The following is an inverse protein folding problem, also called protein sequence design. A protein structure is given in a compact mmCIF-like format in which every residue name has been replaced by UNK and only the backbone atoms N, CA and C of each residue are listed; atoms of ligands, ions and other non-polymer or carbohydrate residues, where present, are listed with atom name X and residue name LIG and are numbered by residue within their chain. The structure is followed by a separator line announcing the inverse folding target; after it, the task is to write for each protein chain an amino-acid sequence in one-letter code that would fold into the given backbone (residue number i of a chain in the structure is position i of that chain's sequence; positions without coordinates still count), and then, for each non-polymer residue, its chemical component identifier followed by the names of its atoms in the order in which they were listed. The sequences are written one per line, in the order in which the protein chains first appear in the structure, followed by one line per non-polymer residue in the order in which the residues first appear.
data_IF_016673462613
#
_entry.id   IF_016673462613
#
_cell.length_a   1.000
_cell.length_b   1.000
_cell.length_c   1.000
_cell.angle_alpha   90.00
_cell.angle_beta   90.00
_cell.angle_gamma   90.00
#
_symmetry.space_group_name_H-M   'P 1'
#
loop_
_entity.id
_entity.type
_entity.pdbx_description
1 polymer ?
#
# COMPACT_ATOMS: atom_id res chain seq x y z
N UNK A 1 14.43 18.60 52.38
CA UNK A 1 13.80 17.53 51.82
C UNK A 1 12.03 17.66 51.34
N UNK A 2 11.01 18.53 52.12
CA UNK A 2 10.14 18.88 51.59
C UNK A 2 9.74 19.73 49.82
N UNK A 3 10.77 20.50 49.72
CA UNK A 3 11.54 20.96 48.44
C UNK A 3 11.40 20.14 47.37
N UNK A 4 11.71 19.05 47.51
CA UNK A 4 12.26 17.92 46.46
C UNK A 4 11.62 16.69 46.39
N UNK A 5 10.29 16.73 47.27
CA UNK A 5 9.24 16.41 46.97
C UNK A 5 8.69 16.70 46.43
N UNK A 6 8.28 17.93 46.16
CA UNK A 6 7.33 19.10 45.72
C UNK A 6 7.85 19.09 43.98
N UNK A 7 8.72 19.19 43.68
CA UNK A 7 9.59 19.41 42.61
C UNK A 7 8.83 17.44 41.87
N UNK A 8 9.17 16.54 42.25
CA UNK A 8 8.93 15.09 41.51
C UNK A 8 7.59 15.37 41.57
N UNK A 9 7.09 15.58 42.27
CA UNK A 9 5.59 15.46 41.72
C UNK A 9 4.77 16.47 40.66
N UNK A 10 5.45 17.44 40.37
CA UNK A 10 5.33 18.43 39.86
C UNK A 10 5.65 18.00 38.32
N UNK A 11 7.00 17.03 37.70
CA UNK A 11 7.49 16.49 36.55
C UNK A 11 6.43 15.34 36.67
N UNK A 12 6.55 14.69 37.80
CA UNK A 12 5.57 13.48 37.59
C UNK A 12 3.69 14.16 37.00
N UNK A 13 3.17 14.77 37.01
CA UNK A 13 2.13 15.55 36.84
C UNK A 13 2.44 15.79 35.54
N UNK A 14 3.59 16.57 34.93
CA UNK A 14 3.73 17.29 33.86
C UNK A 14 3.52 15.67 32.78
N UNK A 15 3.86 15.02 33.15
CA UNK A 15 4.85 13.84 31.98
C UNK A 15 3.04 12.95 32.15
N UNK A 16 1.89 13.10 32.92
CA UNK A 16 1.30 12.38 32.55
C UNK A 16 0.29 13.52 31.76
N UNK A 17 0.14 14.62 31.92
CA UNK A 17 -0.39 15.41 31.14
C UNK A 17 0.18 15.88 29.65
N UNK A 18 1.45 15.38 29.23
CA UNK A 18 1.53 15.50 27.93
C UNK A 18 1.58 13.98 27.06
N UNK A 19 1.16 12.70 27.86
CA UNK A 19 0.88 11.75 27.56
C UNK A 19 -0.89 12.23 27.08
N UNK A 20 -1.35 12.66 28.04
CA UNK A 20 -2.73 12.33 27.93
C UNK A 20 -3.04 13.60 26.20
N UNK A 21 -2.08 14.58 26.55
CA UNK A 21 -2.22 14.76 25.04
C UNK A 21 -1.92 14.40 24.12
N UNK A 22 -1.01 13.94 23.44
CA UNK A 22 -0.20 12.41 22.85
C UNK A 22 -1.23 11.83 22.47
N UNK A 23 -2.25 11.40 23.61
CA UNK A 23 -3.30 10.37 23.12
C UNK A 23 -4.49 11.32 22.13
N UNK A 24 -4.33 11.80 23.22
CA UNK A 24 -5.61 13.22 22.50
C UNK A 24 -5.46 13.81 21.09
N UNK A 25 -4.42 14.03 20.73
CA UNK A 25 -3.77 14.06 19.38
C UNK A 25 -3.78 12.98 18.18
N UNK A 26 -3.21 12.28 18.72
CA UNK A 26 -3.83 10.84 18.19
C UNK A 26 -4.84 10.42 17.74
N UNK A 27 -5.85 10.77 18.53
CA UNK A 27 -7.70 11.09 18.37
C UNK A 27 -7.96 11.48 17.95
N UNK A 28 -7.73 13.02 17.71
CA UNK A 28 -8.02 14.04 16.64
C UNK A 28 -7.39 13.52 15.01
N UNK A 29 -6.12 12.98 14.93
CA UNK A 29 -5.94 12.76 13.65
C UNK A 29 -6.25 11.52 13.27
N UNK A 30 -6.94 10.49 13.93
CA UNK A 30 -8.05 9.43 13.63
C UNK A 30 -8.68 9.79 13.23
N UNK A 31 -9.75 10.77 14.32
CA UNK A 31 -11.13 11.54 13.27
C UNK A 31 -11.32 12.14 12.24
N UNK A 32 -9.81 12.59 12.11
CA UNK A 32 -10.35 14.00 10.70
C UNK A 32 -9.85 12.94 9.62
N UNK A 33 -8.96 12.15 9.52
CA UNK A 33 -8.96 11.05 8.92
C UNK A 33 -10.44 10.15 8.22
N UNK A 34 -10.88 10.09 9.53
CA UNK A 34 -12.17 9.01 9.34
C UNK A 34 -13.21 10.34 8.96
N UNK A 35 -13.26 11.43 8.66
CA UNK A 35 -14.02 12.67 8.46
C UNK A 35 -13.56 12.68 7.12
N UNK A 36 -12.65 12.79 6.39
CA UNK A 36 -12.05 13.06 5.42
C UNK A 36 -12.74 11.81 4.38
N UNK A 37 -12.45 10.09 4.99
CA UNK A 37 -12.82 9.09 4.29
C UNK A 37 -14.46 9.00 3.88
N UNK A 38 -15.18 9.61 5.36
CA UNK A 38 -16.55 10.08 5.14
C UNK A 38 -17.14 10.77 4.23
N UNK A 39 -16.06 11.99 3.48
CA UNK A 39 -16.54 12.91 2.75
C UNK A 39 -16.06 12.52 1.39
N UNK A 40 -15.12 11.58 1.11
CA UNK A 40 -14.96 11.24 -0.17
C UNK A 40 -15.58 9.59 -0.34
N UNK A 41 -15.97 8.67 0.74
CA UNK A 41 -16.87 8.02 0.42
C UNK A 41 -18.53 8.41 0.23
N UNK A 42 -18.69 9.39 0.66
CA UNK A 42 -20.09 10.13 0.36
C UNK A 42 -20.20 10.72 -0.92
N UNK A 43 -19.53 11.86 -1.30
CA UNK A 43 -19.00 12.19 -2.69
C UNK A 43 -18.94 10.97 -3.75
N UNK A 44 -18.20 9.91 -3.57
CA UNK A 44 -18.48 8.80 -4.86
C UNK A 44 -19.55 8.39 -4.45
N UNK A 45 -19.79 7.63 -3.01
CA UNK A 45 -21.40 7.34 -3.16
C UNK A 45 -22.74 8.16 -3.86
N UNK A 46 -22.84 9.16 -3.62
CA UNK A 46 -23.52 10.57 -3.98
C UNK A 46 -23.24 10.45 -5.92
N UNK A 47 -21.77 10.17 -6.58
CA UNK A 47 -21.83 10.30 -7.54
C UNK A 47 -22.17 8.76 -8.33
N UNK A 48 -21.89 7.87 -7.38
CA UNK A 48 -22.48 6.66 -7.97
C UNK A 48 -23.89 6.23 -8.26
N UNK A 49 -24.77 6.78 -7.18
CA UNK A 49 -26.17 6.63 -6.54
C UNK A 49 -26.67 7.44 -8.22
N UNK A 50 -25.82 9.30 -8.24
CA UNK A 50 -26.46 9.84 -9.74
C UNK A 50 -26.07 9.24 -11.20
N UNK A 51 -25.36 8.66 -11.18
CA UNK A 51 -24.55 8.10 -12.36
C UNK A 51 -25.52 6.66 -12.42
N UNK A 52 -26.18 5.88 -11.43
CA UNK A 52 -26.68 4.59 -11.43
C UNK A 52 -28.11 5.76 -12.34
N UNK A 53 -28.44 6.21 -11.33
CA UNK A 53 -29.84 7.09 -11.62
C UNK A 53 -29.95 7.64 -13.29
N UNK A 54 -28.47 8.30 -13.71
CA UNK A 54 -28.73 9.26 -14.95
C UNK A 54 -27.92 8.22 -15.91
N UNK A 55 -27.86 7.00 -15.65
CA UNK A 55 -27.86 5.90 -16.96
C UNK A 55 -29.20 4.84 -16.78
N UNK A 56 -30.00 4.61 -16.18
CA UNK A 56 -31.12 5.06 -16.04
C UNK A 56 -32.16 6.08 -16.59
N UNK A 57 -31.67 7.53 -16.35
CA UNK A 57 -32.78 8.35 -17.23
C UNK A 57 -32.04 8.90 -18.48
N UNK A 58 -31.11 8.58 -19.06
CA UNK A 58 -30.60 8.47 -20.27
C UNK A 58 -31.41 7.45 -21.23
N UNK A 59 -32.21 6.43 -20.33
CA UNK A 59 -32.25 5.37 -21.01
C UNK A 59 -33.91 5.07 -20.77
N UNK A 60 -34.57 6.02 -20.10
CA UNK A 60 -36.20 6.72 -19.98
C UNK A 60 -36.43 7.55 -21.25
N UNK A 61 -35.56 7.76 -21.96
CA UNK A 61 -36.36 8.32 -23.63
C UNK A 61 -36.99 7.67 -23.95
N UNK A 62 -38.00 7.38 -23.05
CA UNK A 62 -39.73 6.77 -23.63
C UNK A 62 -40.34 7.67 -24.01
N UNK A 63 -40.00 8.46 -25.61
CA UNK A 63 -41.15 9.40 -26.14
C UNK A 63 -42.49 8.36 -26.36
N UNK A 64 -43.25 7.71 -25.56
CA UNK A 64 -43.92 7.43 -25.72
C UNK A 64 -45.02 8.14 -26.21
N UNK A 65 -44.73 8.04 -27.39
CA UNK A 65 -46.04 9.27 -28.80
C UNK A 65 -46.27 7.75 -29.71
N UNK A 66 -47.45 7.30 -29.70
CA UNK A 66 -47.54 6.10 -30.76
C UNK A 66 -47.71 7.21 -32.27
N UNK A 67 -47.13 6.67 -33.12
CA UNK A 67 -47.32 6.96 -34.81
C UNK A 67 -47.29 5.90 -35.26
N UNK A 68 -48.41 5.41 -35.78
CA UNK A 68 -48.99 4.27 -37.16
C UNK A 68 -48.09 5.32 -38.34
N UNK A 69 -47.27 4.39 -38.62
CA UNK A 69 -46.26 4.75 -40.45
C UNK A 69 -45.69 5.20 -40.50
N UNK A 70 -44.71 4.49 -41.32
CA UNK A 70 -43.27 4.90 -42.14
C UNK A 70 -41.89 6.09 -41.27
N UNK A 71 -41.19 5.17 -41.51
CA UNK A 71 -39.49 5.35 -41.15
C UNK A 71 -39.53 5.44 -39.82
N UNK A 72 -38.19 4.39 -39.64
CA UNK A 72 -37.20 4.01 -38.36
C UNK A 72 -37.65 3.19 -37.59
N UNK A 73 -37.62 1.57 -37.76
CA UNK A 73 -37.55 0.40 -37.04
C UNK A 73 -36.10 0.69 -36.06
N UNK A 74 -35.98 0.88 -34.97
CA UNK A 74 -35.35 1.12 -33.58
C UNK A 74 -35.50 -0.35 -34.01
N UNK A 75 -34.49 -1.32 -34.22
CA UNK A 75 -33.64 -2.64 -33.47
C UNK A 75 -34.12 -2.47 -32.24
N UNK A 76 -34.99 -3.08 -31.91
CA UNK A 76 -35.08 -2.90 -29.99
C UNK A 76 -34.34 -4.85 -29.68
N UNK A 77 -34.81 -5.71 -30.50
CA UNK A 77 -33.28 -6.56 -30.41
C UNK A 77 -32.18 -6.63 -30.23
N UNK A 78 -31.00 -5.65 -31.23
CA UNK A 78 -30.63 -5.95 -30.62
C UNK A 78 -29.92 -4.43 -29.87
N UNK A 79 -30.99 -3.57 -29.72
CA UNK A 79 -30.58 -2.60 -28.49
C UNK A 79 -30.59 -3.43 -26.86
N UNK A 80 -31.48 -4.29 -27.03
CA UNK A 80 -31.58 -5.10 -25.86
C UNK A 80 -30.82 -5.87 -25.31
N UNK A 81 -30.38 -6.46 -26.64
CA UNK A 81 -28.70 -7.61 -26.84
C UNK A 81 -27.59 -6.57 -26.29
N UNK A 82 -27.41 -5.40 -26.44
CA UNK A 82 -26.23 -4.45 -25.91
C UNK A 82 -26.28 -4.56 -24.93
N UNK A 83 -27.95 -3.69 -24.56
CA UNK A 83 -27.89 -3.36 -22.96
C UNK A 83 -27.57 -4.70 -21.80
N UNK A 84 -28.44 -5.93 -22.48
CA UNK A 84 -27.77 -7.05 -21.94
C UNK A 84 -26.39 -7.36 -21.72
N UNK A 85 -25.35 -7.02 -22.40
CA UNK A 85 -23.94 -7.20 -22.21
C UNK A 85 -23.22 -6.10 -21.78
N UNK A 86 -23.68 -5.15 -21.63
CA UNK A 86 -23.66 -4.01 -20.31
C UNK A 86 -23.74 -4.80 -18.93
N UNK A 87 -24.41 -5.24 -18.75
CA UNK A 87 -25.09 -5.85 -17.47
C UNK A 87 -24.25 -7.06 -17.55
N UNK A 88 -23.76 -8.06 -18.30
CA UNK A 88 -23.15 -8.82 -18.11
C UNK A 88 -21.76 -8.24 -17.51
N UNK A 89 -21.12 -7.48 -18.39
CA UNK A 89 -19.70 -6.51 -18.09
C UNK A 89 -20.02 -5.78 -16.42
N UNK A 90 -20.97 -5.18 -16.36
CA UNK A 90 -21.21 -4.80 -14.70
C UNK A 90 -20.97 -5.80 -13.75
N UNK A 91 -21.59 -6.69 -14.64
CA UNK A 91 -21.87 -8.28 -12.95
C UNK A 91 -19.74 -8.24 -12.80
N UNK A 92 -19.45 -8.44 -13.72
CA UNK A 92 -17.73 -8.89 -14.05
C UNK A 92 -17.14 -7.80 -13.16
N UNK A 93 -17.61 -6.74 -13.17
CA UNK A 93 -17.24 -5.54 -12.51
C UNK A 93 -16.87 -6.04 -10.96
N UNK A 94 -18.33 -6.17 -10.80
CA UNK A 94 -18.59 -6.36 -8.99
C UNK A 94 -17.93 -7.41 -8.82
N UNK A 95 -17.50 -8.29 -9.48
CA UNK A 95 -17.14 -9.88 -8.92
C UNK A 95 -15.51 -9.19 -8.69
N UNK A 96 -15.00 -8.56 -9.87
CA UNK A 96 -13.58 -8.11 -9.43
C UNK A 96 -13.01 -7.14 -7.57
N UNK A 97 -13.94 -6.21 -7.52
CA UNK A 97 -13.78 -5.89 -6.63
C UNK A 97 -14.37 -6.80 -5.32
N UNK A 98 -15.44 -7.71 -5.14
CA UNK A 98 -16.04 -8.19 -4.19
C UNK A 98 -14.14 -9.45 -3.93
N UNK A 99 -14.01 -10.24 -5.27
CA UNK A 99 -12.87 -11.06 -4.94
C UNK A 99 -11.41 -10.51 -4.77
N UNK A 100 -11.36 -9.44 -5.18
CA UNK A 100 -9.95 -8.28 -4.18
C UNK A 100 -10.48 -8.21 -2.98
N UNK A 101 -11.50 -7.60 -2.57
CA UNK A 101 -11.87 -7.18 -1.21
C UNK A 101 -11.57 -8.50 -0.30
N UNK A 102 -12.70 -9.78 -0.85
CA UNK A 102 -12.35 -10.37 0.00
C UNK A 102 -10.97 -11.41 0.32
N UNK A 103 -9.86 -10.88 -0.86
CA UNK A 103 -8.71 -12.25 -0.97
C UNK A 103 -7.30 -10.81 -0.07
N UNK A 104 -7.79 -9.82 -0.09
CA UNK A 104 -6.55 -8.77 0.41
C UNK A 104 -7.16 -7.98 2.00
N UNK A 105 -8.63 -8.73 2.50
CA UNK A 105 -9.26 -7.53 3.16
C UNK A 105 -8.46 -7.43 5.03
N UNK A 106 -7.80 -9.13 4.54
CA UNK A 106 -7.42 -9.29 5.97
C UNK A 106 -5.57 -8.83 6.07
N UNK A 107 -5.42 -8.90 5.15
CA UNK A 107 -3.52 -8.67 4.62
C UNK A 107 -3.82 -6.80 4.71
N UNK A 108 -4.42 -5.94 4.10
CA UNK A 108 -4.61 -4.96 4.15
C UNK A 108 -4.93 -4.16 5.74
N UNK A 109 -4.90 -4.91 6.73
CA UNK A 109 -5.12 -4.41 8.32
C UNK A 109 -4.25 -2.96 8.35
N UNK A 110 -4.47 -2.20 9.54
CA UNK A 110 -3.94 -1.40 10.13
C UNK A 110 -3.45 -1.85 10.85
N UNK A 111 -2.70 -3.08 11.10
CA UNK A 111 -1.61 -3.62 11.76
C UNK A 111 -1.60 -5.52 11.45
N UNK A 112 -0.12 -4.79 10.47
CA UNK A 112 0.50 -6.47 10.35
C UNK A 112 1.10 -7.28 10.84
N UNK A 113 1.92 -6.74 12.01
CA UNK A 113 2.35 -7.63 12.81
C UNK A 113 2.81 -7.40 14.17
N UNK A 114 2.77 -7.93 15.26
CA UNK A 114 2.29 -7.85 16.72
C UNK A 114 4.17 -8.57 17.43
N UNK A 115 4.13 -7.92 18.36
CA UNK A 115 4.56 -8.49 19.15
C UNK A 115 5.02 -9.73 19.73
N UNK A 116 5.84 -10.74 19.14
CA UNK A 116 5.90 -11.83 19.33
C UNK A 116 5.36 -12.83 18.00
N UNK A 117 4.97 -12.02 17.05
CA UNK A 117 5.10 -12.62 15.55
C UNK A 117 6.47 -12.75 15.07
N UNK A 118 6.79 -13.82 14.24
CA UNK A 118 7.95 -14.07 13.79
C UNK A 118 7.85 -13.07 12.42
N UNK A 119 9.20 -12.98 11.62
CA UNK A 119 9.35 -12.44 10.29
C UNK A 119 8.73 -12.73 9.22
N UNK A 120 8.25 -14.20 9.32
CA UNK A 120 7.72 -15.06 8.24
C UNK A 120 6.04 -14.01 7.79
N UNK A 121 5.70 -13.73 8.46
CA UNK A 121 4.53 -12.33 9.27
C UNK A 121 4.58 -11.77 7.91
N UNK A 122 5.52 -10.48 7.72
CA UNK A 122 5.58 -9.86 6.58
C UNK A 122 6.17 -10.53 5.18
N UNK A 123 6.50 -11.34 4.88
CA UNK A 123 6.78 -12.94 3.95
C UNK A 123 5.47 -13.13 3.65
N UNK A 124 4.51 -13.67 4.76
CA UNK A 124 2.98 -14.14 4.56
C UNK A 124 2.16 -12.49 3.85
N UNK A 125 2.40 -11.52 4.53
CA UNK A 125 1.66 -10.45 4.26
C UNK A 125 1.71 -10.12 2.54
N UNK A 126 3.06 -10.04 2.20
CA UNK A 126 3.20 -9.75 0.79
C UNK A 126 2.72 -10.82 -0.09
N UNK A 127 2.90 -12.34 0.40
CA UNK A 127 2.68 -13.22 -0.36
C UNK A 127 0.73 -12.67 -0.50
N UNK A 128 0.13 -12.97 0.70
CA UNK A 128 -1.57 -12.28 0.61
C UNK A 128 -1.79 -11.12 -0.11
N UNK A 129 -1.38 -10.06 -0.06
CA UNK A 129 -1.27 -9.07 -1.26
C UNK A 129 -1.05 -9.52 -2.80
N UNK A 130 -0.24 -10.32 -3.01
CA UNK A 130 0.27 -10.67 -4.26
C UNK A 130 -0.59 -11.54 -4.93
N UNK A 131 -1.60 -12.79 -3.71
CA UNK A 131 -2.24 -13.43 -4.23
C UNK A 131 -3.39 -12.23 -4.79
N UNK A 132 -4.26 -11.61 -4.28
CA UNK A 132 -4.77 -10.73 -4.27
C UNK A 132 -4.91 -10.40 -5.77
N UNK A 133 -3.80 -9.72 -5.90
CA UNK A 133 -3.98 -9.16 -7.59
C UNK A 133 -3.73 -10.10 -8.55
N UNK A 134 -2.99 -11.33 -8.09
CA UNK A 134 -3.12 -12.18 -8.86
C UNK A 134 -4.91 -12.52 -9.51
N UNK A 135 -5.64 -12.89 -8.31
CA UNK A 135 -7.06 -13.32 -8.27
C UNK A 135 -7.80 -12.33 -9.20
N UNK A 136 -7.25 -11.01 -9.09
CA UNK A 136 -8.21 -9.65 -9.83
C UNK A 136 -7.56 -9.49 -10.85
N UNK A 137 -6.14 -9.96 -11.50
CA UNK A 137 -5.66 -9.91 -12.87
C UNK A 137 -6.14 -10.95 -13.80
N UNK A 138 -6.76 -12.19 -12.75
CA UNK A 138 -7.77 -13.18 -13.79
C UNK A 138 -8.56 -12.99 -14.09
N UNK A 139 -9.56 -12.13 -13.55
CA UNK A 139 -10.52 -11.87 -13.49
C UNK A 139 -11.08 -10.03 -14.13
N UNK A 140 -10.31 -10.02 -14.36
CA UNK A 140 -9.97 -8.81 -15.34
C UNK A 140 -9.76 -9.61 -16.65
N UNK A 141 -8.98 -10.80 -17.03
CA UNK A 141 -8.94 -11.36 -18.21
C UNK A 141 -10.61 -11.80 -18.51
N UNK A 142 -11.32 -12.50 -17.50
CA UNK A 142 -12.68 -12.97 -18.07
C UNK A 142 -13.37 -11.65 -17.99
N UNK A 143 -13.43 -10.79 -17.79
CA UNK A 143 -13.87 -9.75 -18.20
C UNK A 143 -14.07 -8.96 -19.74
N UNK A 144 -12.55 -9.15 -19.91
CA UNK A 144 -11.78 -8.87 -21.21
C UNK A 144 -13.27 -9.86 -22.34
N UNK A 145 -13.14 -11.33 -21.93
CA UNK A 145 -13.59 -12.30 -22.70
C UNK A 145 -15.21 -11.29 -23.11
N UNK A 146 -15.58 -11.38 -21.35
CA UNK A 146 -17.62 -10.43 -21.50
C UNK A 146 -17.13 -9.68 -22.21
N UNK A 147 -16.19 -8.84 -22.31
CA UNK A 147 -16.30 -7.45 -23.39
C UNK A 147 -15.92 -7.77 -24.75
N UNK A 148 -15.53 -9.34 -25.03
CA UNK A 148 -15.24 -9.49 -26.83
C UNK A 148 -16.46 -10.44 -26.96
N UNK A 149 -17.50 -10.64 -26.54
CA UNK A 149 -18.69 -11.15 -26.34
C UNK A 149 -19.89 -10.05 -26.78
N UNK A 150 -19.41 -8.46 -26.34
CA UNK A 150 -20.49 -7.91 -26.12
C UNK A 150 -21.47 -7.63 -27.72
N UNK A 151 -22.70 -7.96 -27.97
CA UNK A 151 -23.11 -7.89 -29.09
C UNK A 151 -23.64 -6.59 -29.17
N UNK A 152 -23.78 -6.20 -30.78
CA UNK A 152 -24.18 -4.77 -31.41
C UNK A 152 -22.99 -3.71 -30.63
N UNK A 153 -21.87 -3.87 -29.92
CA UNK A 153 -20.79 -2.73 -29.67
C UNK A 153 -20.14 -2.32 -30.61
N UNK A 154 -19.66 -1.42 -30.79
CA UNK A 154 -18.98 -0.92 -31.63
C UNK A 154 -17.16 -1.06 -31.16
N UNK A 155 -16.69 -1.67 -32.58
CA UNK A 155 -15.10 -2.45 -32.15
C UNK A 155 -14.12 -1.81 -31.97
N UNK A 156 -14.18 -0.47 -32.44
CA UNK A 156 -13.42 0.58 -31.65
C UNK A 156 -13.28 0.70 -30.07
N UNK A 157 -14.15 0.80 -29.56
CA UNK A 157 -14.67 0.73 -28.42
C UNK A 157 -14.16 -0.65 -27.34
N UNK A 158 -14.71 -1.75 -28.05
CA UNK A 158 -14.36 -2.59 -27.16
C UNK A 158 -12.88 -3.20 -27.27
N UNK A 159 -11.59 -2.63 -28.55
CA UNK A 159 -10.63 -2.76 -28.82
C UNK A 159 -9.95 -1.83 -27.27
N UNK A 160 -10.56 -0.63 -27.33
CA UNK A 160 -9.75 0.46 -26.39
C UNK A 160 -9.87 0.24 -24.71
N UNK A 161 -11.07 -0.79 -24.74
CA UNK A 161 -11.28 -1.80 -23.52
C UNK A 161 -10.42 -2.33 -23.05
N UNK A 162 -10.08 -3.25 -23.86
CA UNK A 162 -8.90 -4.70 -24.00
C UNK A 162 -7.74 -4.19 -23.84
N UNK A 163 -7.16 -2.86 -24.61
CA UNK A 163 -6.22 -2.21 -24.63
C UNK A 163 -5.80 -1.78 -22.71
N UNK A 164 -6.83 -1.37 -22.37
CA UNK A 164 -7.08 -0.31 -20.69
C UNK A 164 -6.64 -1.90 -19.98
N UNK A 165 -7.53 -3.07 -19.88
CA UNK A 165 -7.17 -4.14 -18.97
C UNK A 165 -5.75 -4.56 -19.33
N UNK A 166 -5.43 -4.67 -20.72
CA UNK A 166 -3.77 -5.42 -20.95
C UNK A 166 -2.86 -4.59 -19.81
N UNK A 167 -2.90 -3.17 -19.57
CA UNK A 167 -2.17 -2.18 -19.86
C UNK A 167 -2.30 -2.27 -18.08
N UNK A 168 -3.53 -2.21 -17.38
CA UNK A 168 -3.96 -2.19 -16.04
C UNK A 168 -3.21 -4.10 -15.44
N UNK A 169 -3.08 -4.85 -16.18
CA UNK A 169 -2.70 -6.55 -15.92
C UNK A 169 -1.32 -6.27 -16.09
N UNK A 170 -0.17 -5.44 -16.59
CA UNK A 170 0.96 -5.22 -16.51
C UNK A 170 1.33 -4.55 -15.59
N UNK A 171 0.97 -3.81 -14.90
CA UNK A 171 0.68 -2.74 -13.88
C UNK A 171 1.02 -3.81 -12.85
N UNK A 172 -0.23 -4.33 -12.57
CA UNK A 172 -0.67 -5.87 -11.35
C UNK A 172 1.05 -6.96 -12.08
N UNK A 173 0.90 -7.12 -12.73
CA UNK A 173 2.21 -8.16 -13.24
C UNK A 173 4.01 -7.37 -12.10
N UNK A 174 3.77 -6.13 -12.94
CA UNK A 174 5.12 -5.73 -11.84
C UNK A 174 4.97 -5.32 -10.55
N UNK A 175 3.69 -5.21 -10.30
CA UNK A 175 3.80 -5.30 -8.08
C UNK A 175 3.72 -6.72 -7.95
N UNK A 176 2.92 -7.79 -8.74
CA UNK A 176 3.30 -8.93 -7.79
C UNK A 176 5.16 -9.80 -7.57
N UNK A 177 5.41 -9.49 -9.26
CA UNK A 177 7.04 -9.36 -8.96
C UNK A 177 7.61 -8.66 -7.67
N UNK A 178 7.23 -7.58 -7.04
CA UNK A 178 8.10 -7.16 -6.49
C UNK A 178 7.87 -7.55 -5.05
N UNK A 179 6.21 -7.95 -4.81
CA UNK A 179 5.74 -8.47 -3.51
C UNK A 179 6.14 -10.00 -3.88
N UNK A 180 6.13 -10.87 -4.31
CA UNK A 180 7.13 -11.90 -4.48
C UNK A 180 8.49 -11.99 -3.62
N UNK A 181 9.20 -10.99 -4.46
CA UNK A 181 10.74 -11.12 -3.89
C UNK A 181 10.41 -10.06 -2.40
N UNK A 182 10.04 -9.07 -2.22
CA UNK A 182 9.70 -8.87 -0.75
C UNK A 182 9.71 -9.93 0.37
N UNK A 183 8.24 -10.83 -0.12
CA UNK A 183 7.90 -12.26 0.28
C UNK A 183 9.20 -13.26 0.78
N UNK A 184 10.22 -13.52 -0.42
CA UNK A 184 11.26 -14.25 -0.03
C UNK A 184 12.38 -13.54 0.93
N UNK A 185 12.58 -12.26 0.91
CA UNK A 185 13.76 -11.97 1.89
C UNK A 185 13.32 -11.87 3.33
N UNK A 186 11.57 -11.42 3.88
CA UNK A 186 10.93 -11.38 4.92
C UNK A 186 10.95 -12.84 5.29
N UNK A 187 10.91 -14.23 4.98
CA UNK A 187 10.50 -15.17 5.35
C UNK A 187 11.48 -16.44 6.53
N UNK A 188 11.59 -15.34 7.46
CA UNK A 188 12.24 -15.77 8.21
C UNK A 188 11.48 -16.06 9.80
N UNK A 189 11.33 -17.69 9.97
CA UNK A 189 10.30 -18.05 10.67
C UNK A 189 10.98 -18.30 11.86
N UNK A 190 11.82 -18.45 12.62
CA UNK A 190 12.39 -18.78 13.49
C UNK A 190 12.42 -17.72 14.60
N UNK A 191 12.26 -16.62 13.88
CA UNK A 191 13.06 -14.89 14.29
C UNK A 191 12.08 -14.30 14.85
N UNK A 192 11.79 -13.52 16.02
CA UNK A 192 10.55 -12.18 16.13
C UNK A 192 11.05 -11.35 15.21
N UNK A 193 10.07 -10.58 15.18
CA UNK A 193 10.25 -9.23 14.37
C UNK A 193 10.66 -8.41 15.82
N UNK A 194 11.34 -7.63 15.01
CA UNK A 194 12.42 -6.52 16.29
C UNK A 194 13.41 -7.42 17.02
N UNK A 195 13.79 -8.81 17.05
CA UNK A 195 14.78 -9.30 17.72
C UNK A 195 15.77 -9.09 18.31
N UNK A 196 16.45 -9.29 19.71
CA UNK A 196 17.47 -8.85 20.22
C UNK A 196 18.14 -9.53 20.49
N UNK A 197 19.60 -9.76 20.60
CA UNK A 197 20.64 -10.12 20.50
C UNK A 197 21.03 -10.37 22.24
N UNK A 198 21.22 -11.50 22.56
CA UNK A 198 20.80 -11.79 23.65
C UNK A 198 22.55 -11.12 25.34
N UNK A 199 22.23 -9.58 25.76
CA UNK A 199 22.71 -9.29 25.71
C UNK A 199 24.53 -8.59 25.92
N UNK A 200 24.37 -8.94 24.28
CA UNK A 200 25.53 -8.70 23.33
C UNK A 200 25.19 -7.58 22.16
N UNK A 201 26.06 -7.04 21.34
CA UNK A 201 26.42 -6.18 20.18
C UNK A 201 25.26 -6.74 19.11
N UNK A 202 24.59 -5.53 18.98
CA UNK A 202 23.97 -5.77 18.10
C UNK A 202 24.19 -6.49 16.09
N UNK A 203 23.25 -7.18 15.87
CA UNK A 203 23.78 -8.10 14.64
C UNK A 203 23.23 -7.61 13.33
N UNK A 204 23.87 -7.04 12.42
CA UNK A 204 23.77 -6.30 10.80
C UNK A 204 22.37 -7.72 10.69
N UNK A 205 22.06 -6.80 9.82
CA UNK A 205 20.95 -7.18 8.89
C UNK A 205 21.83 -7.71 7.70
N UNK A 206 21.25 -8.90 6.89
CA UNK A 206 21.77 -9.55 5.85
C UNK A 206 21.44 -8.44 4.22
N UNK A 207 22.73 -7.91 3.88
CA UNK A 207 22.79 -6.80 3.46
C UNK A 207 22.14 -7.04 2.14
N UNK A 208 21.92 -8.61 1.18
CA UNK A 208 21.54 -8.97 0.01
C UNK A 208 20.36 -8.45 0.33
N UNK A 209 19.32 -8.99 1.23
CA UNK A 209 18.30 -9.12 1.52
C UNK A 209 17.65 -7.49 1.98
N UNK A 210 18.42 -6.69 3.04
CA UNK A 210 17.96 -5.54 2.52
C UNK A 210 18.25 -4.74 1.22
N UNK A 211 19.01 -4.87 0.29
CA UNK A 211 19.22 -4.39 -0.79
C UNK A 211 18.15 -4.49 -1.50
N UNK A 212 17.87 -5.90 -1.45
CA UNK A 212 16.48 -6.43 -2.28
C UNK A 212 15.36 -5.71 -2.20
N UNK A 213 14.97 -5.28 -0.57
CA UNK A 213 13.78 -4.51 0.16
C UNK A 213 13.93 -3.48 -0.15
N UNK A 214 15.04 -2.36 -0.45
CA UNK A 214 15.15 -1.06 -0.74
C UNK A 214 14.71 -0.87 -2.75
N UNK A 215 14.66 -2.45 -3.06
CA UNK A 215 14.97 -2.00 -4.49
C UNK A 215 13.64 -2.57 -5.06
N UNK A 216 12.80 -3.65 -4.20
CA UNK A 216 11.89 -3.74 -4.69
C UNK A 216 10.79 -2.42 -3.77
N UNK A 217 11.09 -1.86 -2.51
CA UNK A 217 10.01 -0.54 -2.53
C UNK A 217 10.40 0.49 -3.35
N UNK A 218 11.37 0.73 -4.20
CA UNK A 218 11.90 1.91 -5.27
C UNK A 218 10.65 0.90 -6.61
N UNK A 219 11.04 -0.05 -6.76
CA UNK A 219 10.18 -0.35 -7.91
C UNK A 219 8.72 -0.19 -7.68
N UNK A 220 8.05 -0.30 -6.47
CA UNK A 220 6.62 -0.13 -6.01
C UNK A 220 6.30 1.46 -6.53
N UNK A 221 7.45 2.07 -5.78
CA UNK A 221 6.94 3.62 -6.12
C UNK A 221 6.90 4.16 -7.45
N UNK A 222 7.83 3.87 -8.31
CA UNK A 222 7.91 3.96 -9.63
C UNK A 222 6.83 3.85 -10.65
N UNK A 223 6.23 2.65 -9.85
CA UNK A 223 5.02 1.77 -10.28
C UNK A 223 3.79 3.08 -10.01
N UNK A 224 3.55 3.49 -8.80
CA UNK A 224 2.99 4.24 -8.59
C UNK A 224 3.04 5.63 -8.91
N UNK A 225 4.05 5.91 -9.46
CA UNK A 225 4.38 7.37 -9.91
C UNK A 225 3.80 7.28 -11.63
N UNK A 226 4.18 6.20 -12.07
CA UNK A 226 3.43 6.17 -13.67
C UNK A 226 1.88 5.84 -13.58
N UNK A 227 1.67 5.38 -12.25
CA UNK A 227 0.57 5.31 -12.31
C UNK A 227 -0.46 6.83 -11.68
N UNK A 228 0.51 7.66 -11.42
CA UNK A 228 -0.09 9.18 -11.65
C UNK A 228 -0.59 9.37 -10.03
N UNK A 229 -0.11 8.58 -9.25
CA UNK A 229 -0.05 8.63 -7.43
C UNK A 229 1.44 9.47 -7.29
N UNK A 230 0.79 10.52 -6.42
CA UNK A 230 1.71 11.21 -5.68
C UNK A 230 1.89 10.60 -4.23
N UNK A 231 2.86 10.63 -4.31
CA UNK A 231 4.19 10.05 -3.29
C UNK A 231 4.61 11.51 -2.26
N UNK A 232 4.30 11.31 -1.16
CA UNK A 232 4.52 12.59 -0.26
C UNK A 232 5.92 12.48 0.80
N UNK A 233 6.41 12.92 0.50
CA UNK A 233 8.20 13.10 0.93
C UNK A 233 7.98 12.64 2.73
N UNK A 234 6.69 12.99 2.89
CA UNK A 234 6.67 13.38 4.67
C UNK A 234 7.90 14.33 5.21
N UNK A 235 7.80 14.33 6.74
CA UNK A 235 8.55 15.15 7.46
C UNK A 235 9.49 14.23 7.80
N UNK A 236 11.08 14.36 7.41
CA UNK A 236 12.20 13.45 7.60
C UNK A 236 12.47 13.99 9.15
N UNK A 237 12.68 15.02 9.80
CA UNK A 237 12.43 15.09 11.28
C UNK A 237 14.02 15.74 11.60
N UNK A 238 14.34 15.31 12.28
CA UNK A 238 15.64 15.84 13.19
C UNK A 238 16.96 14.79 13.11
N UNK A 239 18.43 15.24 12.84
CA UNK A 239 19.22 14.22 13.09
C UNK A 239 19.33 14.04 14.59
N UNK A 240 19.75 12.57 14.84
CA UNK A 240 19.13 11.42 15.75
C UNK A 240 21.12 11.24 16.35
N UNK A 241 21.01 11.69 17.62
CA UNK A 241 22.93 12.00 18.23
C UNK A 241 23.13 10.74 19.00
N UNK A 242 23.94 9.84 18.68
CA UNK A 242 24.56 8.22 19.32
C UNK A 242 23.84 8.29 20.83
N UNK A 243 23.86 9.12 21.72
CA UNK A 243 23.45 8.92 23.07
C UNK A 243 21.77 8.66 22.98
N UNK A 244 20.77 8.74 21.57
CA UNK A 244 19.11 9.24 21.53
C UNK A 244 18.89 7.44 20.57
N UNK A 245 19.45 6.14 21.37
CA UNK A 245 18.90 5.14 20.54
C UNK A 245 20.19 4.58 19.60
N UNK A 246 20.34 4.80 18.67
CA UNK A 246 21.22 4.28 17.59
C UNK A 246 22.59 3.46 18.27
N UNK A 247 22.41 3.16 19.21
CA UNK A 247 23.28 2.53 20.03
C UNK A 247 22.64 0.59 20.28
N UNK A 248 21.43 1.42 19.95
CA UNK A 248 20.69 -0.38 19.95
C UNK A 248 20.50 -0.70 18.56
N UNK A 249 20.91 0.02 17.43
CA UNK A 249 21.24 -0.71 16.13
C UNK A 249 22.61 -0.76 15.78
N UNK A 250 23.36 -0.16 16.32
CA UNK A 250 24.96 -0.24 15.49
C UNK A 250 25.92 0.70 16.65
N UNK A 251 26.55 -0.72 17.37
CA UNK A 251 27.65 -0.49 18.25
C UNK A 251 28.59 -1.76 19.03
N UNK A 252 29.30 -1.42 19.11
CA UNK A 252 30.55 -2.41 19.69
C UNK A 252 30.76 -2.90 21.20
N UNK A 253 29.37 -2.06 21.88
CA UNK A 253 29.27 -2.03 22.88
C UNK A 253 28.07 -2.32 23.27
N UNK A 254 27.73 -3.05 24.29
CA UNK A 254 26.39 -3.47 25.09
C UNK A 254 25.94 -1.96 25.40
N UNK A 255 24.10 -1.93 25.05
CA UNK A 255 23.61 -0.60 25.46
C UNK A 255 23.30 -0.74 26.65
N UNK A 256 23.65 1.19 26.94
CA UNK A 256 22.89 1.19 28.51
C UNK A 256 22.00 1.15 29.07
N UNK A 257 21.70 1.22 30.17
CA UNK A 257 19.80 1.62 31.00
C UNK A 257 19.55 2.96 29.98
N UNK A 258 18.85 2.81 29.61
CA UNK A 258 17.58 4.26 29.41
C UNK A 258 17.86 4.52 27.54
N UNK A 259 18.87 2.98 27.00
CA UNK A 259 18.86 3.48 25.14
C UNK A 259 17.79 2.70 24.86
N UNK A 260 17.21 1.52 25.17
CA UNK A 260 15.51 1.38 24.83
C UNK A 260 14.63 2.00 24.24
N UNK A 261 14.42 2.70 25.94
CA UNK A 261 13.27 3.84 25.65
C UNK A 261 13.89 4.75 24.52
N UNK A 262 14.46 5.48 24.75
CA UNK A 262 15.43 6.74 23.87
C UNK A 262 15.03 6.04 22.74
N UNK A 263 15.27 4.70 22.07
CA UNK A 263 15.18 4.46 20.50
C UNK A 263 13.74 4.39 20.22
N UNK A 264 13.27 3.82 21.14
CA UNK A 264 11.04 4.14 21.24
C UNK A 264 10.67 5.58 20.64
N UNK A 265 11.42 6.43 21.95
CA UNK A 265 10.80 7.60 21.62
C UNK A 265 11.32 8.47 20.31
N UNK A 266 12.42 7.85 19.91
CA UNK A 266 12.54 8.79 18.61
C UNK A 266 12.15 7.92 17.28
N UNK A 267 11.82 6.60 17.28
CA UNK A 267 10.68 5.77 16.27
C UNK A 267 9.44 6.49 16.77
N UNK A 268 9.24 6.71 17.53
CA UNK A 268 7.86 7.22 17.77
C UNK A 268 7.11 8.59 17.22
N UNK A 269 8.45 9.32 17.03
CA UNK A 269 8.69 10.80 16.06
C UNK A 269 8.69 10.64 14.69
N UNK A 270 8.89 9.36 13.60
CA UNK A 270 9.22 9.32 12.82
C UNK A 270 7.92 9.72 11.54
N UNK A 271 7.87 9.99 10.64
CA UNK A 271 6.78 9.94 9.59
C UNK A 271 7.22 8.98 8.73
N UNK A 272 5.54 8.41 8.54
CA UNK A 272 5.95 7.09 7.56
C UNK A 272 6.13 7.16 6.25
N UNK A 273 5.82 8.41 6.09
CA UNK A 273 5.92 8.57 4.48
C UNK A 273 7.72 8.86 4.05
N UNK A 274 7.79 9.51 5.06
CA UNK A 274 9.57 9.96 5.33
C UNK A 274 9.99 8.70 5.18
N UNK A 275 9.50 7.98 6.32
CA UNK A 275 10.64 6.37 6.47
C UNK A 275 10.57 5.66 5.19
N UNK A 276 9.49 5.77 3.92
CA UNK A 276 9.47 4.77 2.79
C UNK A 276 10.47 5.65 2.01
N UNK A 277 10.39 7.03 2.24
CA UNK A 277 11.32 8.01 1.30
C UNK A 277 12.89 7.90 1.66
N UNK A 278 13.54 7.54 2.39
CA UNK A 278 14.21 7.03 3.46
C UNK A 278 14.80 5.68 2.44
N UNK A 279 13.86 4.36 2.45
CA UNK A 279 14.35 3.18 2.53
C UNK A 279 14.66 3.22 0.29
N UNK A 280 13.56 4.32 -0.34
CA UNK A 280 13.65 4.41 -1.02
C UNK A 280 15.12 4.60 -2.02
N UNK A 281 15.70 5.81 -0.83
CA UNK A 281 16.84 6.25 -1.38
C UNK A 281 17.97 5.30 -0.81
N UNK A 282 17.95 4.47 0.01
CA UNK A 282 18.92 3.68 0.93
C UNK A 282 20.30 3.30 0.20
N UNK A 283 20.91 3.49 0.79
CA UNK A 283 22.53 2.76 0.07
C UNK A 283 22.89 2.42 1.18
N UNK A 284 23.18 0.49 1.00
CA UNK A 284 24.10 -0.39 1.89
C UNK A 284 25.59 -0.23 2.18
N UNK A 285 26.35 -1.06 3.29
CA UNK A 285 27.52 -0.70 3.28
C UNK A 285 27.69 -1.63 4.16
N UNK A 286 28.93 -2.62 3.74
CA UNK A 286 29.76 -3.42 4.24
C UNK A 286 30.45 -3.24 5.44
N UNK A 287 31.29 -2.07 5.35
CA UNK A 287 32.03 -1.50 6.17
C UNK A 287 31.56 0.13 6.81
N UNK A 288 31.02 -0.41 8.13
CA UNK A 288 29.90 0.94 8.68
C UNK A 288 31.79 2.29 9.08
N UNK A 289 31.21 3.45 8.77
CA UNK A 289 32.41 4.39 8.95
C UNK A 289 31.84 4.93 10.34
N UNK A 290 32.31 5.43 11.45
CA UNK A 290 32.13 5.80 12.78
C UNK A 290 31.35 7.57 12.84
N UNK A 291 30.05 7.59 11.60
CA UNK A 291 29.46 9.08 11.19
C UNK A 291 28.32 8.76 12.64
N UNK A 292 28.17 10.24 12.79
CA UNK A 292 26.61 10.61 13.65
C UNK A 292 25.51 10.77 12.75
N UNK A 293 25.87 10.87 10.90
CA UNK A 293 24.81 11.68 10.34
C UNK A 293 24.94 9.95 9.21
N UNK A 294 24.36 9.20 9.91
CA UNK A 294 24.17 7.78 8.46
C UNK A 294 22.61 7.86 8.05
N UNK A 295 22.20 7.12 6.89
CA UNK A 295 21.02 7.05 6.34
C UNK A 295 20.64 5.73 6.79
N UNK A 296 19.28 5.39 6.24
CA UNK A 296 19.08 4.27 7.09
C UNK A 296 19.50 2.68 6.63
N UNK A 297 19.80 2.68 5.27
CA UNK A 297 20.95 1.10 4.63
C UNK A 297 22.36 0.90 5.50
N UNK A 298 22.77 2.05 5.71
CA UNK A 298 24.26 2.15 6.46
C UNK A 298 23.74 1.70 7.54
N UNK A 299 23.02 1.91 8.47
CA UNK A 299 22.54 1.71 9.96
C UNK A 299 22.10 0.27 9.91
N UNK A 300 21.07 -0.41 8.79
CA UNK A 300 20.43 -1.54 8.86
C UNK A 300 21.76 -2.53 8.69
N UNK A 301 22.62 -2.12 7.76
CA UNK A 301 24.02 -3.42 7.21
C UNK A 301 24.95 -3.19 7.78
N UNK A 302 25.42 -1.84 8.46
CA UNK A 302 26.75 -1.90 9.16
C UNK A 302 26.61 -2.64 10.11
N UNK A 303 28.25 -3.17 10.25
CA UNK A 303 29.17 -4.14 11.33
C UNK A 303 29.13 -3.17 12.62
N UNK A 304 28.74 -4.22 13.84
CA UNK A 304 28.54 -3.74 15.04
C UNK A 304 30.25 -3.30 15.59
N UNK A 305 31.04 -2.55 14.78
CA UNK A 305 32.43 -2.35 15.40
C UNK A 305 31.84 -0.49 15.50
N UNK A 306 30.90 -0.24 14.93
CA UNK A 306 31.13 1.36 15.64
C UNK A 306 31.20 1.61 17.34
N UNK A 307 31.90 2.66 17.66
CA UNK A 307 32.02 3.22 18.84
C UNK A 307 31.23 4.26 18.80
N UNK A 308 30.40 5.03 17.62
CA UNK A 308 29.71 5.72 17.44
C UNK A 308 28.94 6.11 16.64
N UNK A 309 27.64 6.03 16.48
CA UNK A 309 26.22 5.96 15.37
C UNK A 309 24.98 6.81 15.68
N UNK A 310 25.27 8.02 14.84
CA UNK A 310 24.03 8.56 14.30
C UNK A 310 23.16 8.60 13.35
N UNK A 311 22.05 8.50 13.37
CA UNK A 311 21.12 9.04 12.24
C UNK A 311 21.41 10.11 11.76
N UNK A 312 20.98 10.63 10.44
CA UNK A 312 20.92 11.50 9.58
C UNK A 312 19.42 12.15 9.91
N UNK A 313 18.17 11.86 10.27
CA UNK A 313 16.70 12.36 10.64
C UNK A 313 16.19 10.96 11.64
N UNK A 314 15.39 11.52 12.14
CA UNK A 314 14.07 10.58 12.41
C UNK A 314 13.39 9.47 11.55
N UNK A 315 13.53 9.35 10.70
CA UNK A 315 12.68 8.86 9.44
C UNK A 315 13.96 7.78 9.40
N UNK A 316 15.29 8.24 9.24
CA UNK A 316 16.42 7.44 8.71
C UNK A 316 16.75 6.18 9.48
N UNK A 317 16.70 6.75 10.89
CA UNK A 317 16.95 6.00 12.42
C UNK A 317 15.61 4.63 12.12
N UNK A 318 14.27 5.76 11.94
CA UNK A 318 13.24 4.38 12.31
C UNK A 318 12.81 3.44 11.24
N UNK A 319 13.57 3.86 10.03
CA UNK A 319 13.64 3.06 8.57
C UNK A 319 14.70 1.92 8.73
N UNK A 320 15.84 2.34 9.21
CA UNK A 320 16.86 1.43 9.77
C UNK A 320 16.35 0.29 10.83
N UNK A 321 16.16 0.62 11.59
CA UNK A 321 14.81 0.08 12.48
C UNK A 321 14.12 -1.16 12.17
N UNK A 322 13.02 -0.70 11.41
CA UNK A 322 12.03 -1.25 10.17
C UNK A 322 12.87 -2.71 9.52
N UNK A 323 14.28 -1.95 8.56
CA UNK A 323 14.73 -3.14 7.75
C UNK A 323 15.75 -3.71 8.62
N UNK A 324 15.96 -3.63 10.07
CA UNK A 324 16.80 -4.53 10.26
C UNK A 324 15.80 -5.48 11.34
N UNK A 325 14.15 -5.25 11.84
CA UNK A 325 13.66 -5.83 12.21
C UNK A 325 12.88 -6.99 11.33
N UNK A 326 12.65 -6.68 10.16
CA UNK A 326 12.13 -7.79 8.83
C UNK A 326 13.16 -8.26 8.02
N UNK A 327 14.39 -7.89 7.66
CA UNK A 327 15.22 -8.84 7.37
C UNK A 327 16.16 -9.86 8.05
N UNK A 328 16.41 -10.73 7.16
CA UNK A 328 17.20 -11.71 8.17
C UNK A 328 18.04 -11.43 8.65
N UNK A 329 18.90 -12.38 9.17
CA UNK A 329 20.28 -12.01 10.51
C UNK A 329 20.32 -10.56 10.97
N UNK A 330 19.46 -9.72 10.79
CA UNK A 330 19.29 -8.08 11.77
C UNK A 330 18.81 -8.69 13.15
N UNK A 331 19.74 -8.10 14.42
CA UNK A 331 19.06 -7.90 15.63
C UNK A 331 19.87 -6.99 16.14
N UNK A 332 18.67 -5.88 16.66
CA UNK A 332 18.68 -5.17 17.75
C UNK A 332 19.39 -5.55 19.11
N UNK A 333 19.75 -4.75 19.80
CA UNK A 333 20.43 -4.98 21.16
C UNK A 333 19.49 -4.29 22.40
N UNK A 334 19.90 -4.96 23.78
CA UNK A 334 18.96 -4.52 24.75
C UNK A 334 19.61 -4.95 25.97
N UNK A 335 19.32 -4.13 26.94
CA UNK A 335 19.76 -4.53 28.31
C UNK A 335 18.67 -5.68 28.69
N UNK A 336 18.79 -6.18 29.50
CA UNK A 336 18.04 -7.47 29.89
C UNK A 336 16.17 -6.94 30.25
N UNK A 337 16.36 -6.10 31.06
CA UNK A 337 14.95 -5.44 31.44
C UNK A 337 14.43 -4.13 30.63
N UNK A 338 15.37 -4.26 28.85
CA UNK A 338 14.44 -3.26 28.12
C UNK A 338 13.96 -4.36 27.16
N UNK A 339 14.40 -6.00 26.72
CA UNK A 339 13.79 -6.43 25.51
C UNK A 339 12.66 -6.11 24.84
N UNK A 340 11.34 -6.19 25.80
CA UNK A 340 10.41 -5.86 24.84
C UNK A 340 10.08 -4.46 24.94
N UNK A 341 11.05 -3.63 25.40
CA UNK A 341 10.32 -2.45 24.92
C UNK A 341 11.29 -2.12 23.46
N UNK A 342 12.31 -2.51 23.17
CA UNK A 342 13.02 -2.83 22.01
C UNK A 342 12.17 -3.62 20.84
N UNK A 343 12.16 -4.48 21.00
CA UNK A 343 11.14 -5.43 20.23
C UNK A 343 10.12 -4.90 19.89
N UNK A 344 9.13 -3.78 20.88
CA UNK A 344 7.55 -3.08 20.54
C UNK A 344 8.43 -1.83 19.84
N UNK A 345 9.17 -1.39 19.79
CA UNK A 345 10.05 -0.18 18.96
C UNK A 345 10.28 -0.69 17.77
N UNK A 346 10.97 -2.46 17.25
CA UNK A 346 11.13 -2.94 15.95
C UNK A 346 9.73 -2.77 15.30
N UNK A 347 8.65 -3.67 16.05
CA UNK A 347 7.57 -4.21 15.49
C UNK A 347 6.72 -2.75 15.47
N UNK A 348 6.55 -1.48 15.71
CA UNK A 348 6.32 -0.29 15.80
C UNK A 348 6.58 0.26 13.82
N UNK A 349 8.28 0.55 14.06
CA UNK A 349 8.67 1.18 13.20
C UNK A 349 8.52 -0.56 11.86
N UNK A 350 8.48 -1.39 11.78
CA UNK A 350 8.13 -2.18 10.55
C UNK A 350 6.49 -1.63 10.60
N UNK A 351 5.52 -1.48 11.09
CA UNK A 351 4.54 -1.46 11.03
C UNK A 351 4.24 -0.10 10.38
N UNK A 352 4.78 0.52 10.50
CA UNK A 352 5.05 2.05 9.79
C UNK A 352 5.51 1.77 8.18
N UNK A 353 6.63 1.47 8.21
CA UNK A 353 6.95 1.07 6.72
C UNK A 353 5.56 0.17 6.07
N UNK A 354 5.25 -0.94 6.86
CA UNK A 354 4.15 -1.41 5.54
C UNK A 354 2.85 -0.90 5.42
N UNK A 355 2.03 -0.48 6.42
CA UNK A 355 0.97 0.21 6.48
C UNK A 355 0.88 1.56 4.90
N UNK A 356 2.68 1.95 4.67
CA UNK A 356 2.50 2.80 3.95
C UNK A 356 2.64 2.19 2.38
N UNK A 357 3.23 1.08 2.40
CA UNK A 357 3.38 0.41 1.02
C UNK A 357 2.06 0.10 1.13
N UNK A 358 0.81 -0.92 1.90
CA UNK A 358 -0.03 -1.37 1.40
C UNK A 358 -1.10 -0.13 0.92
N UNK A 359 -1.04 1.26 1.22
CA UNK A 359 -1.85 2.35 0.93
C UNK A 359 -1.30 2.77 -0.25
N UNK A 360 0.14 2.41 -0.58
CA UNK A 360 0.24 2.71 -2.28
C UNK A 360 -0.28 1.96 -3.21
N UNK A 361 0.23 0.12 -2.61
CA UNK A 361 -0.18 -0.60 -3.59
C UNK A 361 -1.74 -0.41 -3.52
N UNK A 362 -2.48 0.17 -2.38
CA UNK A 362 -4.45 0.37 -2.66
C UNK A 362 -4.21 1.23 -3.93
N UNK A 363 -3.55 2.25 -3.83
CA UNK A 363 -4.11 3.48 -4.54
C UNK A 363 -3.95 3.17 -5.88
N UNK A 364 -2.50 2.20 -6.08
CA UNK A 364 -2.22 1.94 -7.44
C UNK A 364 -3.21 0.96 -7.89
N UNK A 365 -4.12 0.14 -7.05
CA UNK A 365 -5.39 -1.11 -7.50
C UNK A 365 -6.13 0.00 -7.87
N UNK A 366 -6.78 0.79 -6.97
CA UNK A 366 -7.64 1.78 -7.68
C UNK A 366 -7.89 2.41 -8.29
N UNK A 367 -6.55 3.37 -8.55
CA UNK A 367 -6.88 3.75 -9.78
C UNK A 367 -6.53 2.71 -11.14
N UNK A 368 -5.88 2.17 -11.14
CA UNK A 368 -6.19 1.01 -12.12
C UNK A 368 -6.76 0.57 -12.77
N UNK A 369 -8.16 -0.07 -11.64
CA UNK A 369 -9.30 -0.42 -11.87
C UNK A 369 -10.59 1.01 -12.33
N UNK A 370 -9.58 2.04 -12.08
CA UNK A 370 -11.00 3.27 -12.34
C UNK A 370 -10.60 3.31 -13.52
N UNK A 371 -9.39 3.01 -14.93
CA UNK A 371 -9.18 3.49 -15.90
C UNK A 371 -9.66 2.33 -16.44
N UNK A 372 -9.82 0.99 -15.90
CA UNK A 372 -10.92 0.15 -16.52
C UNK A 372 -12.01 -0.30 -17.17
N UNK A 373 -12.48 0.91 -15.86
CA UNK A 373 -14.24 1.47 -15.30
C UNK A 373 -14.63 2.48 -16.15
N UNK A 374 -13.33 3.74 -16.48
CA UNK A 374 -13.67 4.66 -17.38
C UNK A 374 -13.76 4.32 -19.24
N UNK A 375 -12.65 3.24 -19.72
CA UNK A 375 -12.73 2.73 -20.91
C UNK A 375 -14.16 2.12 -20.74
N UNK A 376 -14.80 0.98 -19.98
CA UNK A 376 -15.58 0.41 -20.32
C UNK A 376 -17.42 1.51 -20.36
N UNK A 377 -17.10 2.23 -19.83
CA UNK A 377 -18.49 3.53 -20.23
C UNK A 377 -18.48 4.01 -21.08
N UNK A 378 -16.85 4.05 -21.99
CA UNK A 378 -17.01 4.46 -23.12
C UNK A 378 -17.46 3.42 -24.70
N UNK A 379 -18.00 2.08 -24.54
CA UNK A 379 -18.39 0.98 -24.75
C UNK A 379 -19.74 1.81 -25.29
N UNK A 380 -19.54 2.15 -27.24
CA UNK A 380 -20.85 2.67 -27.42
C UNK A 380 -21.90 1.48 -28.42
N UNK A 381 -22.93 1.57 -28.71
CA UNK A 381 -24.25 0.88 -29.38
C UNK A 381 -23.26 1.01 -30.85
N UNK A 382 -23.39 -0.30 -31.50
CA UNK A 382 -23.33 0.26 -33.40
C UNK A 382 -24.21 -0.74 -33.60
N UNK A 383 -25.39 -0.56 -34.67
CA UNK A 383 -25.72 -1.41 -35.40
C UNK A 383 -25.21 -1.90 -36.95
N UNK A 384 -24.75 -3.40 -37.05
CA UNK A 384 -24.80 -3.82 -38.23
C UNK A 384 -25.46 -3.85 -39.04
N UNK A 385 -26.17 -2.86 -40.03
CA UNK A 385 -27.11 -3.06 -40.94
C UNK A 385 -26.40 -4.06 -41.83
N UNK A 386 -27.61 -5.27 -41.88
CA UNK A 386 -27.04 -6.21 -42.82
C UNK A 386 -27.55 -5.59 -44.14
N UNK A 387 -26.14 -5.73 -44.98
CA UNK A 387 -26.44 -5.70 -46.54
C UNK A 387 -27.62 -6.33 -47.04
N UNK A 388 -28.85 -6.23 -46.98
CA UNK A 388 -29.71 -6.76 -47.64
C UNK A 388 -28.67 -7.23 -49.67
N UNK A 389 -28.48 -8.12 -49.82
CA UNK A 389 -27.93 -8.65 -50.75
C UNK A 389 -29.50 -9.07 -51.83
N UNK A 390 -29.50 -7.62 -52.53
CA UNK A 390 -30.68 -7.78 -53.58
C UNK A 390 -30.09 -8.76 -54.71
N UNK A 391 -30.62 -10.27 -54.11
CA UNK A 391 -30.17 -10.91 -55.07
C UNK A 391 -31.00 -10.13 -56.56
N UNK A 392 -30.13 -10.11 -57.58
CA UNK A 392 -31.13 -9.48 -58.87
C UNK A 392 -31.19 -10.49 -59.71
N UNK A 393 -32.52 -10.91 -59.38
CA UNK A 393 -32.91 -12.39 -60.63
C UNK A 393 -33.05 -11.32 -61.79
N UNK A 394 -32.39 -11.42 -62.65
CA UNK A 394 -32.50 -11.13 -64.28
C UNK A 394 -33.06 -12.43 -64.26
N UNK A 395 -34.81 -11.96 -64.59
CA UNK A 395 -35.37 -12.73 -65.60
C UNK A 395 -35.29 -11.93 -67.11
N UNK A 396 -35.28 -12.53 -68.27
CA UNK A 396 -35.59 -12.71 -69.37
C UNK A 396 -33.78 -12.14 -70.45
#
# INVERSE_FOLDING_TARGET
MKKLIKNKNKEAKKMNREGIEGEIKGKIEIEIGRREERREGRVKGRIVMGIMMMMVMMVMGCNSGGVKGGEGKVNLEAKNSFLESLVKIGEGFQEIFSDFGSAVGDALGFSVVRSGDKRSKVGEHFKEIGNGLTTTKNKLKELEGKISEAKNAEGVTIEAVKGAIEGVNDVFTQLIASLTKLAGVTNDGAVDIGDTANADTTVAADKAGVDSIIAEVKSIIEVAEKSGIEIRPGNPGVAVANANGPKVLIHNAAPGAGDGPKLADEVSKADAWAMIDKIKNAKTTAAFTQDTNNEAGVLATGAATATAAGAKTNADLAAAVALKAITKGGKLSATANEVVGVKAAGVSAANKVLRILDLIIRKIVNSNLDKVREAVKGIKYSETTGEAVEAVITTK
#
